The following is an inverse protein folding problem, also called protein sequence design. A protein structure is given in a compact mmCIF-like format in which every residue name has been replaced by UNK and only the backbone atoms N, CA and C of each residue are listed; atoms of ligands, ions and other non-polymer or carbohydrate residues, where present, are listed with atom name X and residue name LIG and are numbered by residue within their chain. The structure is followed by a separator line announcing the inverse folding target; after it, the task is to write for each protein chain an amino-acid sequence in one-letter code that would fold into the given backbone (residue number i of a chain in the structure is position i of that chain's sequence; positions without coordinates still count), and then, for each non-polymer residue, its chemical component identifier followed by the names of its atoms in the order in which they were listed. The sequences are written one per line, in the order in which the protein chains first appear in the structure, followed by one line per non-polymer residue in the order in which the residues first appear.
data_IF_392948206852
#
_entry.id   IF_392948206852
#
_cell.length_a   1.000
_cell.length_b   1.000
_cell.length_c   1.000
_cell.angle_alpha   90.00
_cell.angle_beta   90.00
_cell.angle_gamma   90.00
#
_symmetry.space_group_name_H-M   'P 1'
#
loop_
_entity.id
_entity.type
_entity.pdbx_description
1 polymer ?
#
# COMPACT_ATOMS: atom_id res chain seq x y z
N UNK A 1 7.19 19.31 -13.62
CA UNK A 1 8.60 18.61 -13.30
C UNK A 1 8.08 17.29 -12.96
N UNK A 2 7.05 17.45 -11.44
CA UNK A 2 6.56 15.71 -11.11
C UNK A 2 5.79 14.59 -12.23
N UNK A 3 5.10 15.75 -13.04
CA UNK A 3 4.40 14.86 -13.93
C UNK A 3 5.15 14.12 -14.88
N UNK A 4 6.19 14.59 -15.16
CA UNK A 4 7.77 14.30 -15.77
C UNK A 4 8.98 13.00 -15.19
N UNK A 5 8.39 12.71 -13.46
CA UNK A 5 9.11 11.93 -12.81
C UNK A 5 9.37 10.54 -13.27
N UNK A 6 10.47 9.96 -13.04
CA UNK A 6 10.38 8.48 -12.54
C UNK A 6 9.91 7.65 -12.14
N UNK A 7 10.10 8.27 -10.93
CA UNK A 7 8.96 7.57 -9.58
C UNK A 7 8.53 8.78 -9.06
N UNK A 8 7.02 9.11 -8.73
CA UNK A 8 6.21 9.49 -8.22
C UNK A 8 5.47 9.17 -6.55
N UNK A 9 5.90 9.97 -5.75
CA UNK A 9 5.07 9.06 -4.41
C UNK A 9 4.26 10.36 -3.83
N UNK A 10 3.00 9.74 -3.84
CA UNK A 10 1.65 10.56 -3.13
C UNK A 10 1.19 9.68 -1.88
N UNK A 11 0.31 10.60 -1.32
CA UNK A 11 -0.79 10.41 -0.24
C UNK A 11 -1.14 11.64 -0.35
N UNK A 12 -2.48 11.43 0.61
CA UNK A 12 -3.55 12.12 1.21
C UNK A 12 -4.06 12.03 2.69
N UNK A 13 -3.52 12.97 3.58
CA UNK A 13 -3.80 13.48 4.71
C UNK A 13 -4.74 14.44 5.10
N UNK A 14 -5.88 14.12 6.12
CA UNK A 14 -7.40 14.70 6.46
C UNK A 14 -6.69 16.23 7.40
N UNK A 15 -7.24 16.93 7.16
CA UNK A 15 -7.22 18.06 7.68
C UNK A 15 -8.45 18.53 8.29
N UNK A 16 -8.18 19.56 9.09
CA UNK A 16 -9.36 20.51 9.48
C UNK A 16 -8.72 22.18 9.32
N UNK A 17 -10.55 22.51 8.70
CA UNK A 17 -10.27 24.14 8.83
C UNK A 17 -11.79 24.43 9.23
N UNK A 18 -11.72 25.11 9.89
CA UNK A 18 -12.90 25.96 10.69
C UNK A 18 -13.57 24.80 11.42
N UNK A 19 -13.45 23.86 11.33
CA UNK A 19 -14.57 22.30 11.56
C UNK A 19 -15.04 21.63 10.31
N UNK A 20 -14.65 22.21 9.30
CA UNK A 20 -14.87 21.48 8.25
C UNK A 20 -13.81 20.03 8.01
N UNK A 21 -13.77 18.93 7.64
CA UNK A 21 -12.79 18.24 7.17
C UNK A 21 -12.53 18.25 5.32
N UNK A 22 -11.28 18.39 5.51
CA UNK A 22 -10.40 18.65 3.96
C UNK A 22 -9.13 17.78 4.15
N UNK A 23 -8.65 17.69 3.16
CA UNK A 23 -7.31 16.18 2.45
C UNK A 23 -6.59 17.78 2.26
N UNK A 24 -5.43 16.97 2.26
CA UNK A 24 -4.45 17.81 2.21
C UNK A 24 -3.27 16.38 1.46
N UNK A 25 -3.58 16.75 -0.06
CA UNK A 25 -3.03 15.86 -1.31
C UNK A 25 -1.20 16.31 -0.88
N UNK A 26 -0.94 15.34 -1.30
CA UNK A 26 0.81 15.74 -1.42
C UNK A 26 1.22 14.65 -2.35
N UNK A 27 2.29 15.16 -3.35
CA UNK A 27 2.95 14.38 -4.78
C UNK A 27 4.69 14.84 -4.39
N UNK A 28 5.38 13.71 -4.05
CA UNK A 28 6.85 14.07 -4.78
C UNK A 28 7.80 13.46 -5.29
N UNK A 29 8.71 14.11 -5.41
CA UNK A 29 10.17 12.70 -5.94
C UNK A 29 11.49 13.15 -5.08
N UNK A 30 12.45 12.89 -5.36
CA UNK A 30 13.29 13.14 -5.11
C UNK A 30 13.88 14.92 -4.98
N UNK A 31 13.34 15.05 -5.77
CA UNK A 31 13.78 17.18 -5.50
C UNK A 31 12.41 18.04 -5.21
N UNK A 32 11.32 17.45 -5.24
CA UNK A 32 10.32 18.41 -4.99
C UNK A 32 9.46 17.92 -4.50
N UNK A 33 8.58 18.59 -3.12
CA UNK A 33 7.39 18.14 -3.27
C UNK A 33 6.23 19.46 -3.33
N UNK A 34 5.03 19.19 -3.80
CA UNK A 34 3.74 19.41 -4.06
C UNK A 34 2.64 19.34 -3.15
N UNK A 35 1.91 20.30 -2.68
CA UNK A 35 0.81 19.59 -1.56
C UNK A 35 -0.43 20.53 -1.92
N UNK A 36 -1.34 20.11 -2.11
CA UNK A 36 -2.60 20.53 -2.74
C UNK A 36 -3.52 20.80 -1.81
N UNK A 37 -4.36 20.97 -0.90
CA UNK A 37 -5.26 21.10 0.15
C UNK A 37 -6.69 20.92 -1.10
N UNK A 38 -7.94 20.04 -0.50
CA UNK A 38 -8.81 19.40 -1.30
C UNK A 38 -9.98 19.26 -0.45
N UNK A 39 -11.41 19.51 -0.68
CA UNK A 39 -12.64 19.25 -0.11
C UNK A 39 -12.95 17.84 -0.23
N UNK A 40 -12.33 16.96 -1.21
CA UNK A 40 -12.61 15.22 -1.82
C UNK A 40 -10.91 15.16 -1.57
N UNK A 41 -11.46 13.84 -0.96
CA UNK A 41 -10.15 12.46 -1.22
C UNK A 41 -9.64 11.95 -2.38
N UNK A 42 -11.14 11.69 -3.10
CA UNK A 42 -10.87 10.90 -4.39
C UNK A 42 -10.45 11.72 -5.72
N UNK A 43 -10.61 10.97 -6.47
CA UNK A 43 -10.28 11.31 -8.00
C UNK A 43 -10.47 12.67 -8.21
N UNK A 44 -11.85 12.94 -8.32
CA UNK A 44 -12.16 14.62 -8.14
C UNK A 44 -10.74 15.66 -7.78
N UNK A 45 -10.27 15.52 -6.97
CA UNK A 45 -9.31 16.44 -6.00
C UNK A 45 -7.90 16.15 -6.88
N UNK A 46 -7.39 14.78 -7.18
CA UNK A 46 -6.32 14.25 -8.09
C UNK A 46 -6.33 15.14 -9.54
N UNK A 47 -7.48 14.60 -10.21
CA UNK A 47 -7.60 15.42 -11.63
C UNK A 47 -7.70 17.00 -11.66
N UNK A 48 -7.94 17.49 -10.59
CA UNK A 48 -8.03 19.19 -10.35
C UNK A 48 -6.04 19.74 -10.30
N UNK A 49 -5.67 18.72 -9.02
CA UNK A 49 -4.18 18.84 -9.33
C UNK A 49 -3.09 18.72 -10.41
N UNK A 50 -3.73 18.02 -11.23
CA UNK A 50 -3.64 17.84 -12.87
C UNK A 50 -1.72 17.02 -12.75
N UNK A 51 -1.67 16.64 -12.12
CA UNK A 51 -0.12 15.77 -12.65
C UNK A 51 -0.54 14.40 -12.22
N UNK A 52 -1.24 13.29 -11.70
CA UNK A 52 -1.66 11.92 -12.37
C UNK A 52 -2.17 12.16 -13.47
N UNK A 53 -2.87 13.08 -14.34
CA UNK A 53 -3.49 12.89 -15.16
C UNK A 53 -2.78 12.47 -16.47
N UNK A 54 -1.22 13.10 -16.23
CA UNK A 54 -0.10 13.41 -17.47
C UNK A 54 0.89 12.15 -16.53
N UNK A 55 0.63 11.79 -15.55
CA UNK A 55 1.87 10.83 -15.12
C UNK A 55 2.28 9.60 -15.96
N UNK A 56 2.83 9.28 -16.49
CA UNK A 56 3.44 7.62 -17.09
C UNK A 56 4.20 7.01 -16.26
N UNK A 57 5.16 7.20 -15.34
CA UNK A 57 6.34 6.50 -14.63
C UNK A 57 5.81 5.54 -13.35
N UNK A 58 6.66 5.44 -12.53
CA UNK A 58 6.21 5.02 -11.12
C UNK A 58 5.70 5.30 -10.38
N UNK A 59 4.05 5.51 -10.11
CA UNK A 59 3.27 5.37 -8.72
C UNK A 59 3.34 5.27 -7.53
N UNK A 60 3.69 5.30 -6.65
CA UNK A 60 4.19 4.74 -5.22
C UNK A 60 3.32 5.79 -4.46
N UNK A 61 2.01 4.68 -4.26
CA UNK A 61 0.48 5.06 -3.19
C UNK A 61 0.41 4.26 -2.26
N UNK A 62 -0.37 4.27 -1.33
CA UNK A 62 -1.36 3.51 -0.62
C UNK A 62 -2.50 2.64 -1.27
N UNK A 63 -3.32 2.04 -0.69
CA UNK A 63 -3.94 1.16 -1.81
C UNK A 63 -5.19 2.11 -2.24
N UNK A 64 -5.50 3.14 -2.06
CA UNK A 64 -6.20 4.01 -2.49
C UNK A 64 -7.21 3.72 -3.74
N UNK A 65 -8.01 3.76 -3.83
CA UNK A 65 -8.41 2.73 -5.12
C UNK A 65 -8.93 3.90 -6.41
N UNK A 66 -9.18 5.31 -6.19
CA UNK A 66 -8.58 6.16 -6.84
C UNK A 66 -7.59 6.86 -7.75
N UNK A 67 -6.04 6.16 -7.15
CA UNK A 67 -4.73 5.85 -7.95
C UNK A 67 -4.74 5.04 -9.33
N UNK A 68 -5.67 4.02 -9.30
CA UNK A 68 -5.32 2.37 -9.79
C UNK A 68 -6.43 3.21 -10.83
N UNK A 69 -7.17 4.42 -10.98
CA UNK A 69 -7.60 4.66 -12.13
C UNK A 69 -6.67 5.65 -13.60
N UNK A 70 -5.59 5.51 -13.08
CA UNK A 70 -4.60 6.28 -13.87
C UNK A 70 -3.56 5.43 -14.98
N UNK A 71 -3.10 5.82 -15.46
CA UNK A 71 -2.62 4.83 -16.63
C UNK A 71 -0.92 5.09 -16.56
N UNK A 72 -0.72 4.37 -15.41
CA UNK A 72 0.96 4.22 -15.33
C UNK A 72 1.10 2.80 -14.53
N UNK A 73 2.57 2.62 -13.94
CA UNK A 73 2.98 1.52 -13.26
C UNK A 73 2.74 1.94 -12.06
N UNK A 74 2.21 1.12 -11.17
CA UNK A 74 1.79 1.22 -9.47
C UNK A 74 2.86 0.37 -8.82
N UNK A 75 3.24 1.40 -7.92
CA UNK A 75 4.24 0.29 -6.81
C UNK A 75 3.29 0.80 -5.20
N UNK A 76 3.32 0.00 -4.39
CA UNK A 76 2.43 0.53 -2.97
C UNK A 76 4.05 1.07 -2.06
N UNK A 77 3.53 1.62 -1.32
CA UNK A 77 4.05 2.01 0.01
C UNK A 77 4.56 1.58 0.78
N UNK A 78 5.54 0.39 0.89
CA UNK A 78 6.04 -0.43 1.66
C UNK A 78 5.86 0.41 3.68
N UNK A 79 5.93 1.83 3.18
CA UNK A 79 5.67 2.35 5.08
C UNK A 79 4.45 1.89 5.43
N UNK A 80 3.52 2.26 4.60
CA UNK A 80 1.90 1.71 4.61
C UNK A 80 1.79 0.45 4.75
N UNK A 81 2.67 -0.13 4.42
CA UNK A 81 2.60 -2.26 4.53
C UNK A 81 3.21 -2.59 6.15
N UNK A 82 4.31 -2.01 6.45
CA UNK A 82 4.93 -1.95 7.45
C UNK A 82 4.07 -1.75 9.03
N UNK A 83 3.55 -0.46 8.77
CA UNK A 83 2.50 -0.53 9.92
C UNK A 83 1.67 -0.86 9.63
N UNK A 84 0.52 -1.59 8.52
CA UNK A 84 -0.27 -2.62 8.68
C UNK A 84 -0.07 -3.82 9.26
N UNK A 85 1.28 -4.50 8.77
CA UNK A 85 1.86 -5.83 9.77
C UNK A 85 2.31 -5.55 10.63
N UNK A 86 2.61 -4.74 11.64
CA UNK A 86 2.87 -4.65 13.22
C UNK A 86 1.44 -4.31 13.96
N UNK A 87 0.18 -3.44 12.82
CA UNK A 87 -1.32 -3.51 13.77
C UNK A 87 -1.34 -4.88 13.72
N UNK A 88 -1.48 -5.80 12.57
CA UNK A 88 -2.01 -7.21 12.74
C UNK A 88 -1.06 -8.17 13.68
N UNK A 89 0.37 -7.72 13.55
CA UNK A 89 0.53 -8.48 14.79
C UNK A 89 0.63 -7.55 16.21
N UNK A 90 0.35 -6.91 16.64
CA UNK A 90 -0.26 -6.42 17.57
C UNK A 90 -1.53 -6.47 18.64
N UNK A 91 -2.70 -6.26 17.15
CA UNK A 91 -4.02 -6.14 17.98
C UNK A 91 -4.82 -7.46 16.95
N UNK A 92 -4.24 -8.32 15.82
CA UNK A 92 -4.77 -9.49 15.34
C UNK A 92 -4.29 -10.68 15.37
N UNK A 93 -4.58 -10.83 17.00
CA UNK A 93 -4.21 -12.01 17.60
C UNK A 93 -2.48 -12.96 17.82
N UNK A 94 -1.66 -11.61 17.04
CA UNK A 94 -0.27 -11.80 17.03
C UNK A 94 0.15 -13.12 15.89
N UNK A 95 -0.47 -12.50 14.87
CA UNK A 95 -0.39 -13.24 13.45
C UNK A 95 1.15 -13.40 12.99
N UNK A 96 1.67 -14.45 13.66
CA UNK A 96 2.98 -14.78 12.87
C UNK A 96 3.19 -14.40 11.73
N UNK A 97 2.71 -14.51 10.52
CA UNK A 97 2.83 -14.28 9.27
C UNK A 97 3.43 -12.50 9.27
N UNK A 98 2.29 -12.21 10.52
CA UNK A 98 2.59 -10.41 9.72
C UNK A 98 4.30 -9.89 10.39
N UNK A 99 4.27 -10.65 11.32
CA UNK A 99 5.95 -10.12 11.61
C UNK A 99 7.12 -10.97 11.00
N UNK A 100 6.84 -12.03 10.31
CA UNK A 100 7.57 -12.14 9.04
C UNK A 100 7.49 -11.62 8.04
N UNK A 101 6.61 -11.50 7.67
CA UNK A 101 6.38 -10.12 6.43
C UNK A 101 7.16 -8.90 6.53
N UNK A 102 7.10 -8.53 7.66
CA UNK A 102 7.55 -7.68 8.10
C UNK A 102 9.24 -7.03 7.95
N UNK A 103 9.75 -8.29 8.63
CA UNK A 103 11.19 -8.51 8.88
C UNK A 103 11.64 -8.80 7.53
N UNK A 104 10.70 -9.13 6.37
CA UNK A 104 11.27 -9.66 4.88
C UNK A 104 11.50 -8.44 4.63
N UNK A 105 10.16 -7.96 4.39
CA UNK A 105 10.95 -6.37 3.67
C UNK A 105 11.20 -5.63 4.43
N UNK A 106 11.43 -5.58 5.31
CA UNK A 106 12.88 -4.68 6.21
C UNK A 106 14.40 -5.29 6.10
N UNK A 107 14.02 -6.26 5.20
CA UNK A 107 15.62 -7.24 4.69
C UNK A 107 15.78 -6.84 3.63
N UNK A 108 14.56 -6.91 2.57
CA UNK A 108 15.11 -6.39 1.26
C UNK A 108 15.21 -5.00 1.40
N UNK A 109 14.74 -4.05 1.56
CA UNK A 109 14.96 -2.73 1.96
C UNK A 109 16.18 -2.87 2.39
N UNK A 110 16.78 -3.20 3.13
CA UNK A 110 18.17 -2.94 3.79
C UNK A 110 19.40 -3.76 2.44
N UNK A 111 18.93 -4.72 2.18
CA UNK A 111 19.55 -5.56 1.28
C UNK A 111 20.25 -4.95 0.41
N UNK A 112 18.69 -3.86 -0.25
CA UNK A 112 18.73 -2.97 -1.42
C UNK A 112 19.51 -1.98 -1.47
N UNK A 113 19.59 -1.52 -0.32
CA UNK A 113 20.55 0.14 -0.41
C UNK A 113 21.55 -0.45 0.39
N UNK A 114 22.22 -1.53 0.41
CA UNK A 114 23.98 -2.40 0.36
C UNK A 114 24.32 -2.24 -0.68
N UNK A 115 23.18 -2.67 -1.83
CA UNK A 115 23.64 -3.12 -3.04
C UNK A 115 23.62 -2.09 -4.21
N UNK A 116 23.52 -0.44 -3.49
CA UNK A 116 23.45 0.76 -4.56
C UNK A 116 22.08 0.59 -5.30
N UNK A 117 21.27 0.48 -4.64
CA UNK A 117 19.70 0.21 -4.80
C UNK A 117 19.03 -1.06 -6.11
N UNK A 118 20.11 -1.53 -6.39
CA UNK A 118 19.18 -2.38 -7.12
C UNK A 118 19.90 -3.93 -6.82
N UNK A 119 19.16 -4.76 -6.37
CA UNK A 119 19.78 -6.50 -5.61
C UNK A 119 19.72 -6.95 -7.35
N UNK A 120 20.24 -8.47 -7.59
CA UNK A 120 21.11 -9.07 -8.41
C UNK A 120 19.58 -10.21 -8.33
N UNK A 121 19.69 -10.67 -9.88
CA UNK A 121 18.71 -11.37 -10.15
C UNK A 121 18.37 -12.80 -8.87
N UNK A 122 19.49 -13.17 -8.74
CA UNK A 122 19.45 -14.45 -7.97
C UNK A 122 19.38 -14.02 -6.20
N UNK A 123 19.81 -13.33 -6.04
CA UNK A 123 18.95 -12.74 -4.68
C UNK A 123 17.67 -12.25 -5.02
N UNK A 124 17.33 -11.30 -5.42
CA UNK A 124 15.85 -11.13 -5.39
C UNK A 124 14.62 -12.29 -5.47
N UNK A 125 15.14 -13.31 -6.60
CA UNK A 125 14.34 -14.54 -6.21
C UNK A 125 14.66 -15.45 -5.22
N UNK A 126 15.20 -15.42 -4.49
CA UNK A 126 15.49 -16.07 -2.73
C UNK A 126 14.52 -14.92 -2.08
N UNK A 127 14.33 -13.60 -2.20
CA UNK A 127 13.79 -13.06 -1.46
C UNK A 127 12.39 -13.20 -1.81
N UNK A 128 11.70 -13.23 -3.52
CA UNK A 128 10.51 -13.77 -4.14
C UNK A 128 10.04 -14.87 -3.60
N UNK A 129 11.10 -16.21 -3.15
CA UNK A 129 10.60 -17.20 -2.61
C UNK A 129 10.38 -17.29 -1.01
N UNK A 130 10.48 -16.50 -0.17
CA UNK A 130 10.91 -15.83 0.93
C UNK A 130 9.09 -15.58 1.06
N UNK A 131 8.53 -14.37 0.28
CA UNK A 131 7.67 -14.15 0.32
C UNK A 131 6.48 -14.58 0.22
N UNK A 132 6.33 -15.85 -1.03
CA UNK A 132 5.65 -16.57 -1.64
C UNK A 132 5.27 -17.25 -0.42
N UNK A 133 6.16 -18.02 0.37
CA UNK A 133 6.31 -18.47 1.76
C UNK A 133 5.22 -18.07 2.59
N UNK A 134 5.55 -17.12 3.30
CA UNK A 134 5.10 -16.21 4.15
C UNK A 134 3.54 -16.08 3.66
N UNK A 135 3.43 -15.73 2.53
CA UNK A 135 1.73 -15.72 1.81
C UNK A 135 1.23 -16.81 2.23
N UNK A 136 1.93 -18.32 1.76
CA UNK A 136 1.32 -19.40 1.54
C UNK A 136 0.94 -20.08 3.16
N UNK A 137 1.90 -20.00 4.22
CA UNK A 137 1.36 -20.30 5.56
C UNK A 137 0.64 -18.61 6.19
N UNK A 138 0.17 -17.83 5.75
CA UNK A 138 -0.62 -16.91 6.47
C UNK A 138 -2.11 -17.17 6.20
N UNK A 139 -2.32 -18.34 5.00
CA UNK A 139 -3.63 -18.78 4.70
C UNK A 139 -4.04 -19.34 6.07
N UNK A 140 -3.24 -20.29 6.84
CA UNK A 140 -3.89 -20.77 7.98
C UNK A 140 -4.05 -20.21 8.62
N UNK A 141 -3.20 -19.13 9.28
CA UNK A 141 -3.46 -18.22 10.30
C UNK A 141 -4.39 -17.22 9.89
N UNK A 142 -4.46 -16.67 8.64
CA UNK A 142 -5.92 -15.74 7.99
C UNK A 142 -6.81 -16.45 7.13
N UNK A 143 -7.57 -17.36 7.78
CA UNK A 143 -8.72 -18.09 6.90
C UNK A 143 -9.56 -17.41 6.42
N UNK A 144 -10.16 -17.72 5.13
CA UNK A 144 -11.25 -16.76 4.15
C UNK A 144 -12.23 -16.54 5.10
N UNK A 145 -13.24 -16.06 5.55
CA UNK A 145 -14.70 -15.72 5.91
C UNK A 145 -15.41 -17.38 6.04
N UNK A 146 -15.93 -17.74 6.67
CA UNK A 146 -16.90 -18.68 6.91
C UNK A 146 -18.26 -18.00 6.08
N UNK A 147 -18.83 -18.05 4.83
CA UNK A 147 -19.44 -17.98 3.90
C UNK A 147 -20.91 -18.92 4.27
N UNK A 148 -21.18 -19.49 4.69
CA UNK A 148 -22.00 -20.81 5.42
C UNK A 148 -22.94 -19.85 6.62
N UNK A 149 -22.19 -19.01 7.42
CA UNK A 149 -22.46 -18.25 8.28
C UNK A 149 -23.88 -17.17 7.77
N UNK A 150 -23.83 -17.18 6.30
CA UNK A 150 -24.15 -15.52 5.88
C UNK A 150 -25.58 -15.64 6.61
N UNK A 151 -26.38 -16.74 6.69
CA UNK A 151 -28.29 -16.82 7.40
C UNK A 151 -28.62 -15.73 6.97
N UNK A 152 -28.95 -15.20 5.00
CA UNK A 152 -29.75 -15.05 4.56
C UNK A 152 -29.42 -12.87 4.84
N UNK A 153 -28.53 -12.66 5.62
CA UNK A 153 -27.94 -11.21 5.00
C UNK A 153 -27.12 -10.56 4.13
N UNK A 154 -28.18 -9.38 3.88
CA UNK A 154 -27.37 -8.95 2.67
C UNK A 154 -26.41 -8.09 2.70
N UNK A 155 -25.01 -8.30 1.79
CA UNK A 155 -24.19 -7.61 2.26
C UNK A 155 -22.98 -8.57 2.05
N UNK A 156 -21.29 -7.93 1.92
CA UNK A 156 -20.22 -9.00 2.22
C UNK A 156 -19.70 -9.57 3.93
N UNK A 157 -19.45 -10.60 3.83
CA UNK A 157 -19.10 -11.28 5.37
C UNK A 157 -17.70 -10.31 5.55
N UNK A 158 -18.12 -9.61 7.04
CA UNK A 158 -16.64 -9.43 7.33
C UNK A 158 -15.77 -9.98 7.66
N UNK A 159 -14.25 -9.20 6.74
CA UNK A 159 -13.07 -10.11 6.70
C UNK A 159 -12.39 -9.06 7.84
N UNK A 160 -11.36 -9.88 8.45
CA UNK A 160 -10.51 -9.51 10.12
C UNK A 160 -9.40 -7.86 8.76
N UNK A 161 -8.89 -7.65 9.79
CA UNK A 161 -7.53 -6.35 9.14
C UNK A 161 -6.41 -7.70 8.25
N UNK A 162 -6.26 -8.59 9.12
CA UNK A 162 -5.30 -9.18 8.51
C UNK A 162 -5.46 -9.93 7.72
N UNK A 163 -6.59 -10.54 7.34
CA UNK A 163 -7.22 -11.27 6.16
C UNK A 163 -7.18 -10.19 4.75
N UNK A 164 -7.65 -8.81 5.00
CA UNK A 164 -7.66 -7.66 4.13
C UNK A 164 -6.31 -7.57 3.94
N UNK A 165 -5.35 -7.41 4.46
CA UNK A 165 -3.76 -6.98 4.32
C UNK A 165 -3.47 -8.71 3.48
N UNK A 166 -3.68 -9.49 3.96
CA UNK A 166 -2.56 -10.82 3.15
C UNK A 166 -3.47 -10.62 1.50
N UNK A 167 -4.57 -10.33 1.43
CA UNK A 167 -5.31 -10.40 0.19
C UNK A 167 -4.52 -9.31 -0.60
N UNK A 168 -4.32 -8.27 -0.20
CA UNK A 168 -3.59 -7.14 -0.97
C UNK A 168 -2.53 -7.07 -1.39
N UNK A 169 -1.59 -8.10 -0.37
CA UNK A 169 0.11 -8.24 -0.32
C UNK A 169 -0.41 -10.03 -1.37
N UNK A 170 -1.25 -10.54 -2.10
CA UNK A 170 -1.30 -11.16 -2.51
C UNK A 170 -1.53 -10.66 -4.15
N UNK A 171 -1.52 -9.47 -4.46
CA UNK A 171 -1.99 -8.87 -5.97
C UNK A 171 -0.50 -8.06 -6.52
#
# INVERSE_FOLDING_TARGET
ELAKSDVLHVDETSINKNGDRYWLHSASNGRWTYFFPHEKRGREAMDSIGILPQFRGILCHDHLKSYYTYSCTHALCNAHHLRELEGVWEEDNKQRWAKEMKTLLEDINRATNDAGGILGAGESEKYRQRYRAILQNAEAESPPPDETNRKGKRGRVKRTKARNLLERLRK
#
